data_IF_874751480877
#
_entry.id   IF_874751480877
#
_cell.length_a   1.000
_cell.length_b   1.000
_cell.length_c   1.000
_cell.angle_alpha   90.00
_cell.angle_beta   90.00
_cell.angle_gamma   90.00
#
_symmetry.space_group_name_H-M   'P 1'
#
loop_
_entity.id
_entity.type
_entity.pdbx_description
1 polymer ?
#
# COMPACT_ATOMS: atom_id res chain seq x y z
N UNK A 1 -10.40 11.41 8.49
CA UNK A 1 -11.35 10.79 7.47
C UNK A 1 -10.88 9.73 7.44
N UNK A 2 -12.08 8.96 6.91
CA UNK A 2 -12.05 7.31 5.97
C UNK A 2 -12.17 7.43 4.52
N UNK A 3 -11.63 6.45 3.65
CA UNK A 3 -11.88 6.29 2.59
C UNK A 3 -11.61 4.64 2.29
N UNK A 4 -12.46 3.98 2.15
CA UNK A 4 -12.35 2.87 1.29
C UNK A 4 -11.77 2.50 0.30
N UNK A 5 -10.76 1.17 -0.10
CA UNK A 5 -10.54 1.16 -1.29
C UNK A 5 -10.77 0.01 -2.04
N UNK A 6 -11.65 -0.30 -2.82
CA UNK A 6 -11.95 -1.87 -3.15
C UNK A 6 -11.24 -2.32 -3.74
N UNK A 7 -10.59 -3.60 -3.06
CA UNK A 7 -9.68 -4.51 -3.29
C UNK A 7 -10.15 -5.38 -4.95
N UNK A 8 -9.74 -4.96 -6.29
CA UNK A 8 -10.69 -5.46 -7.00
C UNK A 8 -10.14 -6.72 -8.03
N UNK A 9 -9.30 -7.60 -7.29
CA UNK A 9 -9.06 -9.06 -7.31
C UNK A 9 -10.51 -9.81 -6.73
N UNK A 10 -11.02 -9.15 -5.80
CA UNK A 10 -12.00 -9.76 -5.27
C UNK A 10 -12.99 -10.12 -6.40
N UNK A 11 -13.35 -8.73 -6.97
CA UNK A 11 -14.69 -8.93 -7.24
C UNK A 11 -14.56 -7.94 -9.26
N UNK A 12 -13.34 -8.08 -9.76
CA UNK A 12 -13.27 -7.32 -10.78
C UNK A 12 -14.44 -6.98 -12.07
N UNK A 13 -15.10 -6.78 -11.08
CA UNK A 13 -16.69 -6.29 -12.01
C UNK A 13 -17.36 -4.71 -12.20
N UNK A 14 -16.64 -4.67 -13.13
CA UNK A 14 -17.22 -2.76 -13.38
C UNK A 14 -18.47 -2.56 -13.30
N UNK A 15 -19.74 -3.15 -13.05
CA UNK A 15 -20.81 -2.85 -12.50
C UNK A 15 -20.76 -2.09 -10.93
N UNK A 16 -20.03 -3.72 -10.22
CA UNK A 16 -20.04 -3.86 -8.93
C UNK A 16 -19.29 -2.45 -8.35
N UNK A 17 -17.97 -2.19 -9.02
CA UNK A 17 -16.91 -1.41 -9.12
C UNK A 17 -17.55 -0.07 -8.48
N UNK A 18 -18.57 0.13 -10.02
CA UNK A 18 -19.42 1.40 -10.19
C UNK A 18 -20.56 1.93 -8.81
N UNK A 19 -21.49 0.57 -8.52
CA UNK A 19 -21.95 1.05 -7.24
C UNK A 19 -21.20 1.64 -6.66
N UNK A 20 -20.01 0.69 -5.94
CA UNK A 20 -18.86 1.31 -4.63
C UNK A 20 -18.47 2.94 -4.98
N UNK A 21 -18.62 3.11 -6.19
CA UNK A 21 -18.05 4.52 -6.48
C UNK A 21 -19.24 5.71 -5.98
N UNK A 22 -20.56 5.44 -6.32
CA UNK A 22 -20.98 6.39 -5.88
C UNK A 22 -21.36 6.09 -4.70
N UNK A 23 -20.58 5.68 -3.50
CA UNK A 23 -20.12 5.75 -2.29
C UNK A 23 -18.85 6.16 -1.79
N UNK A 24 -18.37 6.56 -2.87
CA UNK A 24 -16.85 7.72 -2.85
C UNK A 24 -15.50 6.29 -2.58
N UNK A 25 -15.90 5.42 -2.64
CA UNK A 25 -15.19 4.02 -2.62
C UNK A 25 -13.63 4.61 -4.10
N UNK A 26 -12.51 4.10 -3.45
CA UNK A 26 -11.40 3.92 -4.39
C UNK A 26 -11.36 2.92 -4.99
N UNK A 27 -9.96 2.46 -5.72
CA UNK A 27 -9.64 0.98 -6.11
C UNK A 27 -8.55 0.46 -5.45
N UNK A 28 -8.21 -0.74 -5.26
CA UNK A 28 -7.26 -1.02 -4.71
C UNK A 28 -6.55 -2.25 -5.65
N UNK A 29 -5.45 -2.01 -6.48
CA UNK A 29 -4.99 -2.73 -7.55
C UNK A 29 -3.86 -3.05 -7.14
N UNK A 30 -3.79 -4.90 -7.69
CA UNK A 30 -2.42 -5.55 -7.30
C UNK A 30 -1.96 -6.03 -9.08
N UNK A 31 -2.08 -5.77 -9.81
CA UNK A 31 -2.03 -6.35 -11.25
C UNK A 31 -2.42 -5.15 -11.89
N UNK A 32 -1.38 -5.32 -13.50
CA UNK A 32 -1.62 -4.38 -14.80
C UNK A 32 -3.02 -4.74 -15.03
N UNK A 33 -3.51 -5.80 -14.99
CA UNK A 33 -5.23 -5.80 -15.45
C UNK A 33 -5.93 -5.24 -14.82
N UNK A 34 -5.78 -5.08 -13.18
CA UNK A 34 -6.70 -4.35 -12.60
C UNK A 34 -6.46 -3.09 -12.75
N UNK A 35 -5.49 -2.36 -13.10
CA UNK A 35 -4.98 -0.89 -12.81
C UNK A 35 -5.50 -0.80 -14.78
N UNK A 36 -5.51 -1.76 -15.28
CA UNK A 36 -6.47 -0.97 -16.71
C UNK A 36 -7.75 -0.85 -16.74
N UNK A 37 -8.57 -2.07 -15.91
CA UNK A 37 -9.62 -1.86 -15.69
C UNK A 37 -10.51 -0.57 -14.99
N UNK A 38 -9.64 -0.56 -13.77
CA UNK A 38 -10.10 1.10 -13.25
C UNK A 38 -9.63 2.03 -13.99
N UNK A 39 -9.15 2.14 -14.95
CA UNK A 39 -8.62 3.21 -15.22
C UNK A 39 -9.57 3.25 -17.03
N UNK A 40 -9.93 1.98 -17.08
CA UNK A 40 -10.86 2.08 -18.15
C UNK A 40 -11.97 2.57 -17.86
N UNK A 41 -12.80 2.01 -16.13
CA UNK A 41 -14.31 2.37 -15.72
C UNK A 41 -13.78 4.70 -15.54
N UNK A 42 -12.85 4.69 -15.94
CA UNK A 42 -12.63 6.54 -15.76
C UNK A 42 -12.21 6.87 -13.87
N UNK A 43 -11.83 5.86 -13.58
CA UNK A 43 -11.19 6.18 -11.69
C UNK A 43 -9.88 6.85 -12.26
N UNK A 44 -9.99 8.28 -11.28
CA UNK A 44 -8.82 8.68 -11.22
C UNK A 44 -7.43 7.97 -10.76
N UNK A 45 -6.33 8.81 -10.68
CA UNK A 45 -5.23 8.19 -10.39
C UNK A 45 -5.39 8.02 -8.47
N UNK A 46 -5.56 8.99 -7.99
CA UNK A 46 -5.75 9.38 -6.82
C UNK A 46 -6.48 8.65 -5.63
N UNK A 47 -7.64 8.09 -6.38
CA UNK A 47 -8.59 6.86 -6.70
C UNK A 47 -8.23 5.81 -6.70
N UNK A 48 -6.88 5.39 -6.90
CA UNK A 48 -6.15 3.79 -6.74
C UNK A 48 -5.13 4.31 -6.36
N UNK A 49 -4.92 2.99 -5.67
CA UNK A 49 -3.83 2.12 -4.79
C UNK A 49 -3.15 1.37 -5.44
N UNK A 50 -2.00 1.02 -5.50
CA UNK A 50 -1.31 0.07 -6.40
C UNK A 50 -0.66 -0.74 -5.63
N UNK A 51 -0.79 -1.93 -5.26
CA UNK A 51 -0.41 -2.61 -4.06
C UNK A 51 0.00 -3.88 -4.71
N UNK A 52 1.12 -4.33 -5.30
CA UNK A 52 1.74 -5.67 -6.19
C UNK A 52 2.99 -6.09 -5.32
N UNK A 53 2.77 -7.16 -5.17
CA UNK A 53 4.44 -7.85 -4.22
C UNK A 53 5.70 -7.54 -5.36
N UNK A 54 5.38 -8.74 -6.16
CA UNK A 54 6.16 -8.71 -7.44
C UNK A 54 5.87 -7.89 -8.86
N UNK A 55 6.43 -6.73 -8.33
CA UNK A 55 6.25 -5.72 -9.43
C UNK A 55 6.84 -5.53 -10.68
N UNK A 56 6.63 -5.92 -12.04
CA UNK A 56 7.13 -5.78 -12.85
C UNK A 56 7.37 -4.59 -13.66
N UNK A 57 8.61 -3.80 -13.84
CA UNK A 57 8.52 -2.31 -14.59
C UNK A 57 7.32 -1.83 -15.28
N UNK A 58 7.11 -2.67 -16.32
CA UNK A 58 6.12 -1.61 -16.83
C UNK A 58 4.42 -1.98 -16.41
N UNK A 59 4.51 -2.65 -15.20
CA UNK A 59 3.16 -1.95 -14.02
C UNK A 59 3.81 -0.70 -13.45
N UNK A 60 4.69 -0.48 -12.77
CA UNK A 60 4.83 0.73 -11.87
C UNK A 60 4.69 1.81 -13.46
N UNK A 61 5.01 1.56 -14.93
CA UNK A 61 5.08 2.91 -15.52
C UNK A 61 3.93 2.99 -15.91
N UNK A 62 3.04 2.01 -15.90
CA UNK A 62 1.41 2.26 -16.33
C UNK A 62 1.07 3.03 -14.39
N UNK A 63 1.05 2.48 -13.37
CA UNK A 63 0.42 2.93 -12.81
C UNK A 63 1.01 4.62 -12.48
N UNK A 64 2.43 4.73 -12.47
CA UNK A 64 3.14 6.14 -12.41
C UNK A 64 1.83 6.66 -13.61
N UNK A 65 1.93 6.63 -14.73
CA UNK A 65 1.40 7.18 -15.86
C UNK A 65 -0.11 7.40 -15.68
N UNK A 66 -0.82 6.89 -14.94
CA UNK A 66 -2.52 6.91 -14.37
C UNK A 66 -2.40 7.93 -13.10
N UNK A 67 -1.54 8.16 -12.27
CA UNK A 67 -1.54 8.97 -11.20
C UNK A 67 -1.90 7.93 -10.00
N UNK A 68 -1.84 6.82 -9.92
CA UNK A 68 -2.10 5.83 -8.88
C UNK A 68 -1.33 6.02 -7.82
N UNK A 69 -1.91 5.75 -6.72
CA UNK A 69 -0.99 5.66 -5.30
C UNK A 69 -0.07 4.11 -5.36
N UNK A 70 1.39 5.02 -5.31
CA UNK A 70 1.87 3.28 -5.96
C UNK A 70 2.42 3.03 -4.12
N UNK A 71 2.38 1.89 -4.02
CA UNK A 71 3.00 1.08 -2.54
C UNK A 71 3.99 0.31 -2.47
N UNK A 72 4.94 0.68 -2.38
CA UNK A 72 6.43 -0.33 -2.25
C UNK A 72 6.42 -1.27 -1.05
N UNK A 73 6.77 -2.32 -1.83
CA UNK A 73 7.05 -3.71 -0.84
C UNK A 73 7.94 -4.18 -0.63
N UNK A 74 8.83 -3.55 -0.86
CA UNK A 74 9.96 -4.10 -0.52
C UNK A 74 11.09 -2.40 -0.82
N UNK A 75 12.30 -2.77 -0.07
CA UNK A 75 13.17 -1.34 -0.09
C UNK A 75 13.65 -1.19 -1.44
N UNK A 76 14.15 -2.42 -2.08
CA UNK A 76 14.81 -2.61 -3.16
C UNK A 76 13.71 -1.93 -4.79
N UNK A 77 12.36 -1.76 -3.88
CA UNK A 77 11.55 -1.32 -5.06
C UNK A 77 11.48 0.37 -4.96
N UNK A 78 12.12 0.94 -4.17
CA UNK A 78 12.80 2.18 -4.06
C UNK A 78 13.79 2.36 -5.53
N UNK A 79 14.61 2.14 -5.59
CA UNK A 79 15.34 2.65 -6.79
C UNK A 79 15.33 1.82 -7.82
N UNK A 80 14.51 0.36 -7.74
CA UNK A 80 13.30 0.13 -9.09
C UNK A 80 12.64 1.08 -9.73
N UNK A 81 11.77 1.23 -8.87
CA UNK A 81 10.75 2.18 -9.44
C UNK A 81 11.27 3.50 -10.05
N UNK A 82 12.34 4.64 -9.34
CA UNK A 82 12.95 5.69 -9.66
C UNK A 82 13.92 5.49 -11.20
N UNK A 83 14.87 3.78 -11.25
CA UNK A 83 15.02 3.61 -12.87
C UNK A 83 13.96 2.96 -14.19
N UNK A 84 13.01 2.82 -13.38
CA UNK A 84 11.92 2.66 -14.22
C UNK A 84 11.16 3.77 -14.96
N UNK A 85 10.98 4.87 -13.72
CA UNK A 85 10.31 6.04 -14.58
C UNK A 85 10.87 7.18 -14.58
N UNK A 86 12.37 6.93 -14.11
CA UNK A 86 12.81 8.33 -14.45
C UNK A 86 12.57 9.53 -13.12
N UNK A 87 12.05 8.74 -12.49
CA UNK A 87 11.58 10.18 -11.15
C UNK A 87 10.61 9.30 -9.89
N UNK A 88 10.92 9.82 -8.76
CA UNK A 88 10.26 9.17 -7.42
C UNK A 88 8.68 10.28 -7.40
N UNK A 89 7.46 9.33 -7.64
CA UNK A 89 6.11 9.98 -7.48
C UNK A 89 6.07 10.93 -6.04
N UNK A 90 5.38 12.07 -5.54
CA UNK A 90 5.40 12.93 -4.45
C UNK A 90 4.60 12.25 -3.31
N UNK A 91 3.99 11.17 -3.40
CA UNK A 91 3.23 10.48 -2.77
C UNK A 91 3.47 9.15 -3.03
N UNK A 92 4.04 8.32 -1.82
CA UNK A 92 4.47 6.95 -2.16
C UNK A 92 3.92 6.27 -0.48
N UNK A 93 3.53 4.72 -0.75
CA UNK A 93 3.32 4.59 0.11
C UNK A 93 4.40 3.08 0.73
N UNK A 94 4.54 2.45 1.50
CA UNK A 94 5.68 1.21 1.99
C UNK A 94 4.80 0.22 2.66
N UNK A 95 4.51 -0.96 2.50
CA UNK A 95 4.08 -1.81 3.00
C UNK A 95 4.78 -2.40 4.27
N UNK A 96 4.62 -2.35 5.28
CA UNK A 96 4.62 -2.74 6.69
C UNK A 96 5.09 -4.00 7.01
N UNK A 97 5.83 -4.87 7.78
CA UNK A 97 5.59 -6.00 8.13
C UNK A 97 6.22 -6.17 9.56
N UNK A 98 5.29 -5.87 10.68
CA UNK A 98 6.15 -6.03 12.17
C UNK A 98 6.90 -7.10 12.47
N UNK A 99 6.97 -8.26 11.63
CA UNK A 99 7.65 -9.56 11.52
C UNK A 99 6.93 -10.89 12.93
N UNK A 100 7.58 -11.75 13.83
CA UNK A 100 7.12 -12.56 14.48
C UNK A 100 6.18 -12.41 15.56
N UNK A 101 6.13 -10.99 16.16
CA UNK A 101 5.63 -10.90 16.96
C UNK A 101 3.78 -10.55 17.06
N UNK A 102 3.19 -10.51 15.72
CA UNK A 102 2.38 -10.24 15.27
C UNK A 102 1.91 -11.79 15.35
N UNK A 103 0.82 -12.39 15.90
CA UNK A 103 0.39 -13.59 15.33
C UNK A 103 -0.94 -13.97 15.32
N UNK A 104 -1.42 -14.24 14.30
CA UNK A 104 -3.39 -14.57 13.48
C UNK A 104 -3.11 -16.18 13.67
N UNK A 105 -4.45 -15.95 14.11
CA UNK A 105 -4.63 -17.60 14.54
C UNK A 105 -5.39 -18.31 13.11
N UNK A 106 -5.44 -17.39 12.11
CA UNK A 106 -5.89 -18.38 10.78
C UNK A 106 -4.92 -18.98 10.18
N UNK A 107 -5.20 -20.44 9.69
CA UNK A 107 -4.20 -20.92 9.05
C UNK A 107 -4.01 -20.91 7.54
N UNK A 108 -4.42 -19.72 7.05
CA UNK A 108 -4.84 -19.61 5.55
C UNK A 108 -3.59 -18.37 5.10
N UNK A 109 -2.34 -17.93 6.11
CA UNK A 109 -1.84 -16.97 5.94
C UNK A 109 -0.90 -17.18 6.79
N UNK A 110 0.80 -16.97 6.18
CA UNK A 110 1.43 -17.06 7.25
C UNK A 110 1.43 -16.07 8.42
N UNK A 111 2.63 -16.31 9.37
CA UNK A 111 2.34 -15.61 10.74
C UNK A 111 3.71 -14.65 9.58
N UNK A 112 3.50 -13.11 9.83
CA UNK A 112 4.30 -12.08 9.66
C UNK A 112 6.16 -12.64 9.92
N UNK A 113 6.15 -12.65 10.79
CA UNK A 113 7.78 -13.33 11.30
C UNK A 113 7.76 -14.26 9.90
N UNK A 114 6.99 -15.21 9.31
CA UNK A 114 7.61 -16.24 8.35
C UNK A 114 7.21 -15.60 7.08
N UNK A 115 6.51 -14.15 6.68
CA UNK A 115 6.14 -13.72 5.66
C UNK A 115 7.38 -12.98 4.74
N UNK A 116 7.36 -12.73 3.60
CA UNK A 116 8.63 -12.40 3.20
C UNK A 116 8.33 -10.96 2.82
N UNK A 117 7.10 -10.61 2.74
CA UNK A 117 6.27 -9.29 2.28
C UNK A 117 6.78 -8.23 2.91
N UNK A 118 6.68 -7.05 2.52
CA UNK A 118 6.99 -5.83 3.65
C UNK A 118 8.02 -5.38 3.79
N UNK A 119 8.55 -4.15 4.15
CA UNK A 119 9.57 -3.65 5.15
C UNK A 119 9.87 -4.27 6.41
N UNK A 120 11.15 -4.29 6.92
CA UNK A 120 11.10 -4.19 8.36
C UNK A 120 10.98 -2.99 8.91
N UNK A 121 11.03 -3.09 10.46
CA UNK A 121 10.77 -1.69 10.98
C UNK A 121 11.97 -1.05 10.95
N UNK A 122 13.53 -1.22 10.93
CA UNK A 122 14.67 -0.98 10.35
C UNK A 122 14.57 -0.94 8.75
N UNK A 123 14.11 -1.21 7.67
CA UNK A 123 13.72 -0.78 6.52
C UNK A 123 12.66 0.52 6.48
N UNK A 124 11.38 0.11 7.04
CA UNK A 124 10.55 1.56 6.98
C UNK A 124 11.47 2.84 7.27
N UNK A 125 12.10 2.65 8.71
CA UNK A 125 13.02 3.99 8.88
C UNK A 125 14.18 4.41 8.10
N UNK A 126 15.41 3.78 7.46
CA UNK A 126 16.08 3.91 6.43
C UNK A 126 15.29 3.84 4.58
N UNK A 127 13.63 3.51 4.45
CA UNK A 127 13.33 3.70 3.08
C UNK A 127 12.52 5.46 3.19
N UNK A 128 12.17 5.55 4.62
CA UNK A 128 11.77 6.53 3.92
C UNK A 128 12.30 7.82 4.49
N UNK A 129 13.77 7.61 5.07
CA UNK A 129 14.76 8.66 4.81
C UNK A 129 15.65 8.82 3.60
N UNK A 130 15.54 7.83 2.82
CA UNK A 130 15.84 7.95 1.34
C UNK A 130 14.93 8.51 0.18
N UNK A 131 13.55 8.05 0.29
CA UNK A 131 12.52 8.65 0.00
C UNK A 131 12.47 9.64 -0.03
N UNK A 132 12.75 10.61 1.21
CA UNK A 132 12.50 12.15 1.20
C UNK A 132 13.71 12.45 1.22
N UNK A 133 14.67 12.21 0.79
CA UNK A 133 16.47 12.85 0.37
C UNK A 133 15.73 12.60 -1.06
N UNK A 134 15.03 12.05 -1.57
CA UNK A 134 14.75 11.46 -2.94
C UNK A 134 14.05 12.77 -3.44
N UNK A 135 13.24 13.40 -2.47
CA UNK A 135 11.97 14.27 -3.02
C UNK A 135 10.45 13.71 -2.76
N UNK A 136 10.31 13.26 -2.10
CA UNK A 136 8.94 12.60 -1.81
C UNK A 136 8.13 13.47 -0.93
N UNK A 137 6.83 13.83 -0.75
CA UNK A 137 6.76 14.79 0.34
C UNK A 137 5.85 14.39 1.24
N UNK A 138 4.80 13.23 0.42
CA UNK A 138 3.84 12.42 1.00
C UNK A 138 4.06 10.53 1.43
N UNK A 139 3.75 10.75 2.37
CA UNK A 139 4.12 9.34 2.56
C UNK A 139 2.96 8.33 3.51
N UNK A 140 2.94 7.38 2.93
CA UNK A 140 1.64 6.29 3.09
C UNK A 140 2.11 5.11 4.10
N UNK A 141 1.97 4.39 5.41
CA UNK A 141 2.27 2.90 5.85
C UNK A 141 1.14 2.29 5.51
N UNK A 142 1.14 1.23 4.93
CA UNK A 142 0.31 0.05 4.47
C UNK A 142 0.65 -1.18 5.18
N UNK A 143 -0.26 -2.05 5.46
CA UNK A 143 0.03 -3.31 6.23
C UNK A 143 -1.15 -4.51 5.44
N UNK A 144 -1.01 -5.59 5.67
CA UNK A 144 -1.49 -6.79 5.05
C UNK A 144 -1.42 -7.93 5.76
N UNK A 145 -1.42 -8.02 6.95
CA UNK A 145 -1.29 -9.41 7.72
C UNK A 145 -2.52 -10.39 7.72
N UNK A 146 -3.24 -10.18 7.12
CA UNK A 146 -4.34 -11.59 7.03
C UNK A 146 -5.81 -10.54 6.05
N UNK A 147 -6.03 -12.42 5.92
CA UNK A 147 -7.62 -12.14 4.76
C UNK A 147 -8.16 -13.28 5.12
N UNK A 148 -9.71 -13.33 4.75
CA UNK A 148 -10.87 -13.76 5.32
C UNK A 148 -11.27 -14.15 6.97
N UNK A 149 -10.43 -13.28 7.66
CA UNK A 149 -11.18 -13.35 8.97
C UNK A 149 -12.38 -13.49 9.35
N UNK A 150 -12.95 -13.89 10.00
CA UNK A 150 -14.50 -14.46 10.67
C UNK A 150 -14.51 -13.14 11.47
N UNK A 151 -13.20 -12.56 12.11
CA UNK A 151 -13.74 -11.36 13.12
C UNK A 151 -12.51 -10.24 12.41
N UNK A 152 -13.11 -8.93 13.69
CA UNK A 152 -12.39 -8.07 12.99
C UNK A 152 -11.44 -7.52 14.39
N UNK A 153 -10.90 -8.64 15.46
CA UNK A 153 -10.70 -8.56 16.54
C UNK A 153 -8.88 -8.21 16.39
N UNK A 154 -8.59 -8.35 15.18
CA UNK A 154 -6.92 -7.62 14.83
C UNK A 154 -6.61 -6.42 14.44
N UNK A 155 -7.76 -5.85 14.05
CA UNK A 155 -7.56 -4.10 13.09
C UNK A 155 -7.64 -3.31 14.14
N UNK A 156 -8.13 -3.37 15.74
CA UNK A 156 -7.72 -2.14 16.30
C UNK A 156 -6.02 -2.69 16.74
N UNK A 157 -5.58 -3.42 17.11
CA UNK A 157 -4.20 -3.96 17.36
C UNK A 157 -3.35 -3.24 16.07
N UNK A 158 -3.86 -3.85 15.11
CA UNK A 158 -2.78 -3.55 13.49
C UNK A 158 -2.61 -2.23 13.71
N UNK A 159 -3.86 -1.12 13.98
CA UNK A 159 -3.80 -0.08 13.57
C UNK A 159 -3.42 0.66 14.53
N UNK A 160 -3.21 0.42 15.65
CA UNK A 160 -2.52 0.95 16.90
C UNK A 160 -0.56 0.85 16.42
N UNK A 161 -0.36 -0.10 16.63
CA UNK A 161 0.87 -0.25 15.99
C UNK A 161 1.41 0.20 14.31
N UNK A 162 0.51 0.11 13.55
CA UNK A 162 0.86 1.64 12.54
C UNK A 162 0.75 3.28 12.85
N UNK A 163 -0.12 3.17 13.80
CA UNK A 163 -0.34 4.79 14.67
C UNK A 163 1.19 5.04 15.51
N UNK A 164 1.46 4.46 16.25
CA UNK A 164 2.71 4.33 16.98
C UNK A 164 3.89 4.52 15.73
N UNK A 165 3.87 3.48 14.71
CA UNK A 165 5.23 3.50 14.00
C UNK A 165 4.93 4.77 12.91
N UNK A 166 3.46 5.40 12.76
CA UNK A 166 3.88 6.59 12.38
C UNK A 166 4.00 7.48 12.76
N UNK A 167 3.85 7.70 14.23
CA UNK A 167 4.35 8.77 15.42
C UNK A 167 5.92 9.12 15.44
N UNK A 168 6.42 7.60 15.31
CA UNK A 168 8.19 7.73 15.51
C UNK A 168 8.67 8.00 14.14
N UNK A 169 8.38 7.35 12.98
CA UNK A 169 8.66 7.82 11.53
C UNK A 169 8.57 9.21 11.10
N UNK A 170 7.91 9.79 11.96
CA UNK A 170 8.06 11.54 12.08
C UNK A 170 8.81 11.64 12.78
N UNK A 171 8.91 11.93 13.74
CA UNK A 171 9.95 12.37 15.18
C UNK A 171 11.18 11.93 14.62
N UNK A 172 11.80 10.65 14.00
CA UNK A 172 12.81 10.43 13.42
C UNK A 172 13.33 10.98 12.10
N UNK A 173 12.32 10.96 11.47
CA UNK A 173 12.66 11.33 9.66
C UNK A 173 11.95 12.32 9.56
N UNK A 174 10.83 12.78 10.11
CA UNK A 174 10.03 14.11 9.77
C UNK A 174 9.45 14.19 8.28
N UNK A 175 8.84 12.76 8.14
CA UNK A 175 8.17 12.35 7.51
C UNK A 175 6.42 12.73 7.61
N UNK A 176 5.90 12.93 5.99
CA UNK A 176 4.50 13.62 6.27
C UNK A 176 3.89 12.38 6.10
N UNK A 177 3.19 12.14 7.36
CA UNK A 177 2.25 11.19 6.95
C UNK A 177 0.64 10.98 6.69
N UNK A 178 0.03 11.50 5.50
CA UNK A 178 -1.09 11.41 5.51
C UNK A 178 -2.24 10.83 5.81
N UNK A 179 -1.66 9.19 5.52
CA UNK A 179 -2.56 8.27 5.79
C UNK A 179 -1.92 6.73 6.04
N UNK A 180 -2.49 6.17 6.58
CA UNK A 180 -2.62 4.92 6.57
C UNK A 180 -3.73 3.90 6.00
N UNK A 181 -3.24 2.55 5.84
CA UNK A 181 -3.73 1.79 4.73
C UNK A 181 -4.05 0.56 6.22
N UNK A 182 -5.09 -0.09 6.00
CA UNK A 182 -5.09 -0.90 7.07
C UNK A 182 -5.28 -2.50 6.41
N UNK A 183 -5.59 -2.00 5.31
CA UNK A 183 -5.92 -2.83 3.74
C UNK A 183 -7.02 -3.80 3.93
#
# INVERSE_FOLDING_TARGET
>A
GYKEFFAVKATPNPFLINILREYGCGCDCSSLTELMLSNAMGVKGEDIMFSSNDTPAHEFEYAAKIGATINLDDITHIDFLEKTIGYLPKTLSCRYNPGGYFSISNNIMDNPGDAKYGFTTEQMFEGYKILKAKGVENFGIHSFLASNTVTNDYYPTLARELFELAVKLKEETGAHIPFINLS
#
